data_IF_591584671283
#
_entry.id   IF_591584671283
#
_cell.length_a   1.000
_cell.length_b   1.000
_cell.length_c   1.000
_cell.angle_alpha   90.00
_cell.angle_beta   90.00
_cell.angle_gamma   90.00
#
_symmetry.space_group_name_H-M   'P 1'
#
loop_
_entity.id
_entity.type
_entity.pdbx_description
1 polymer ?
#
# COMPACT_ATOMS: atom_id res chain seq x y z
N UNK A 1 22.57 10.86 7.23
CA UNK A 1 21.27 11.08 6.55
C UNK A 1 20.58 11.94 7.72
N UNK A 2 19.86 12.86 7.28
CA UNK A 2 19.14 13.58 8.32
C UNK A 2 17.84 12.72 8.98
N UNK A 3 17.80 11.67 10.11
CA UNK A 3 17.33 10.92 10.57
C UNK A 3 15.32 11.38 10.26
N UNK A 4 14.40 10.23 9.85
CA UNK A 4 13.25 10.82 9.67
C UNK A 4 12.37 11.29 10.86
N UNK A 5 11.59 12.37 10.44
CA UNK A 5 11.47 12.84 11.45
C UNK A 5 9.45 12.55 11.83
N UNK A 6 9.46 12.97 12.73
CA UNK A 6 7.64 12.71 13.81
C UNK A 6 7.03 13.18 12.52
N UNK A 7 6.90 14.35 11.61
CA UNK A 7 5.75 14.84 11.12
C UNK A 7 5.85 14.40 9.65
N UNK A 8 7.11 13.33 9.11
CA UNK A 8 7.13 12.55 8.32
C UNK A 8 6.62 11.04 8.19
N UNK A 9 6.88 10.11 9.92
CA UNK A 9 5.86 8.91 9.72
C UNK A 9 4.60 9.65 9.89
N UNK A 10 3.60 11.00 10.82
CA UNK A 10 3.11 10.97 10.15
C UNK A 10 2.27 11.13 8.38
N UNK A 11 2.55 11.49 8.04
CA UNK A 11 2.65 12.06 6.88
C UNK A 11 2.63 10.78 5.89
N UNK A 12 3.63 9.77 6.01
CA UNK A 12 3.56 8.67 5.44
C UNK A 12 2.26 7.36 6.19
N UNK A 13 1.58 7.81 7.36
CA UNK A 13 0.72 7.12 8.20
C UNK A 13 -0.92 7.29 7.07
N UNK A 14 -0.54 8.71 7.14
CA UNK A 14 -1.61 8.97 6.23
C UNK A 14 -2.00 8.73 4.85
N UNK A 15 -0.57 8.41 4.32
CA UNK A 15 -0.74 8.05 3.16
C UNK A 15 -0.88 6.56 2.97
N UNK A 16 -0.61 5.67 3.83
CA UNK A 16 -0.92 4.55 4.18
C UNK A 16 -2.35 4.48 4.57
N UNK A 17 -3.35 5.18 5.14
CA UNK A 17 -4.35 5.29 5.68
C UNK A 17 -4.64 3.93 7.29
N UNK A 18 -3.22 4.82 7.81
CA UNK A 18 -2.98 4.12 9.15
C UNK A 18 -3.03 5.47 10.15
N UNK A 19 -3.80 4.88 11.21
CA UNK A 19 -4.00 5.87 12.45
C UNK A 19 -3.36 5.07 13.59
N UNK A 20 -2.39 6.32 14.05
CA UNK A 20 -1.26 6.05 14.98
C UNK A 20 -1.76 6.75 16.38
N UNK A 21 -1.49 6.33 17.17
CA UNK A 21 -1.04 7.35 18.50
C UNK A 21 0.12 7.80 18.10
N UNK A 22 0.01 9.00 18.89
CA UNK A 22 1.22 10.04 19.67
C UNK A 22 2.35 9.10 20.15
N UNK A 23 2.28 8.26 20.52
CA UNK A 23 3.41 7.53 21.17
C UNK A 23 3.84 6.86 20.43
N UNK A 24 2.70 6.37 19.12
CA UNK A 24 3.63 5.47 18.35
C UNK A 24 4.34 6.00 17.09
N UNK A 25 3.92 7.17 16.73
CA UNK A 25 4.88 8.43 16.05
C UNK A 25 6.21 8.43 16.58
N UNK A 26 6.78 8.72 17.73
CA UNK A 26 8.12 9.11 17.96
C UNK A 26 8.28 7.47 18.04
N UNK A 27 7.72 6.42 18.65
CA UNK A 27 8.27 5.28 18.41
C UNK A 27 8.66 4.59 16.86
N UNK A 28 8.17 4.69 15.81
CA UNK A 28 8.27 4.35 14.68
C UNK A 28 9.25 5.60 13.96
N UNK A 29 9.51 6.69 14.00
CA UNK A 29 10.23 7.56 13.82
C UNK A 29 12.27 6.60 13.77
N UNK A 30 12.16 6.28 15.31
CA UNK A 30 13.92 5.69 15.61
C UNK A 30 13.68 4.45 14.52
N UNK A 31 12.62 3.17 14.57
CA UNK A 31 12.37 2.09 14.22
C UNK A 31 12.51 2.41 12.56
N UNK A 32 12.06 3.42 11.99
CA UNK A 32 12.35 3.51 10.32
C UNK A 32 13.32 4.45 10.12
N UNK A 33 14.07 5.12 10.78
CA UNK A 33 15.51 5.86 10.62
C UNK A 33 16.65 4.43 10.70
N UNK A 34 16.57 3.42 11.38
CA UNK A 34 17.37 2.20 11.60
C UNK A 34 16.89 1.10 10.31
N UNK A 35 15.88 1.45 9.81
CA UNK A 35 15.87 0.32 8.49
C UNK A 35 16.04 1.28 7.35
N UNK A 36 16.24 2.29 7.50
CA UNK A 36 16.70 3.37 6.38
C UNK A 36 18.21 3.14 5.94
N UNK A 37 18.77 3.43 7.68
CA UNK A 37 20.13 3.22 7.70
C UNK A 37 20.77 1.79 6.79
N UNK A 38 19.87 0.29 7.70
CA UNK A 38 20.20 -0.57 6.89
C UNK A 38 20.20 -1.13 5.12
N UNK A 39 18.82 -0.68 4.66
CA UNK A 39 18.67 0.01 3.37
C UNK A 39 19.51 0.27 2.29
N UNK A 40 20.20 1.07 3.30
CA UNK A 40 21.32 2.44 2.43
C UNK A 40 22.66 1.73 2.18
N UNK A 41 22.60 0.02 2.89
CA UNK A 41 24.24 -0.70 2.45
C UNK A 41 23.32 -1.22 0.40
N UNK A 42 22.64 -1.08 -0.04
CA UNK A 42 22.20 -1.33 -1.26
C UNK A 42 22.72 -0.31 -2.06
N UNK A 43 22.85 0.80 -2.08
CA UNK A 43 23.73 1.78 -2.76
C UNK A 43 25.08 2.15 -2.79
N UNK A 44 25.80 0.57 -1.65
CA UNK A 44 26.99 0.43 -2.20
C UNK A 44 27.31 -0.38 -3.46
N UNK A 45 26.34 -1.25 -3.48
CA UNK A 45 26.44 -1.84 -4.99
C UNK A 45 25.23 -2.04 -6.48
N UNK A 46 24.46 -0.82 -5.69
CA UNK A 46 23.46 -0.95 -7.30
C UNK A 46 24.18 0.87 -7.76
N UNK A 47 24.60 0.73 -9.08
CA UNK A 47 25.12 2.08 -9.81
C UNK A 47 24.35 2.58 -10.88
N UNK A 48 24.11 3.25 -11.20
CA UNK A 48 23.41 3.43 -13.04
C UNK A 48 23.25 2.99 -14.18
N UNK A 49 24.11 2.01 -13.82
CA UNK A 49 24.61 1.21 -15.06
C UNK A 49 23.52 -0.40 -15.01
N UNK A 50 22.96 -0.34 -13.78
CA UNK A 50 22.20 -1.67 -13.70
C UNK A 50 20.59 -1.27 -13.70
N UNK A 51 20.30 -1.92 -14.69
CA UNK A 51 18.85 -1.21 -15.00
C UNK A 51 17.76 -2.03 -14.11
N UNK A 52 17.00 -1.24 -13.98
CA UNK A 52 16.18 -1.72 -12.70
C UNK A 52 15.07 -3.19 -12.44
N UNK A 53 15.00 -3.85 -12.36
CA UNK A 53 14.23 -5.28 -12.44
C UNK A 53 12.61 -5.15 -11.63
N UNK A 54 12.12 -5.07 -12.86
CA UNK A 54 10.78 -5.11 -12.24
C UNK A 54 9.85 -6.31 -12.56
N UNK A 55 10.06 -7.28 -12.89
CA UNK A 55 9.64 -8.88 -12.95
C UNK A 55 10.94 -9.57 -13.25
N UNK A 56 10.84 -10.56 -12.31
CA UNK A 56 12.17 -11.84 -12.88
C UNK A 56 11.60 -12.56 -14.00
N UNK A 57 10.61 -12.46 -14.50
CA UNK A 57 10.44 -13.39 -15.87
C UNK A 57 10.27 -11.99 -16.88
N UNK A 58 10.62 -12.47 -18.33
CA UNK A 58 10.15 -11.76 -19.22
C UNK A 58 8.61 -12.24 -20.12
N UNK A 59 7.71 -11.75 -19.25
CA UNK A 59 6.40 -11.62 -19.72
C UNK A 59 6.22 -10.83 -20.66
N UNK A 60 5.46 -10.66 -21.83
CA UNK A 60 5.14 -10.03 -23.29
C UNK A 60 3.80 -10.10 -23.56
N UNK A 61 3.01 -9.20 -23.37
CA UNK A 61 1.93 -8.95 -24.39
C UNK A 61 0.75 -10.40 -24.07
N UNK A 62 0.68 -10.93 -22.55
CA UNK A 62 -0.02 -11.82 -21.65
C UNK A 62 -1.36 -11.27 -22.01
N UNK A 63 -2.34 -11.31 -23.02
CA UNK A 63 -3.78 -11.42 -23.27
C UNK A 63 -4.72 -12.19 -22.89
N UNK A 64 -5.74 -11.61 -22.32
CA UNK A 64 -6.79 -12.75 -21.96
C UNK A 64 -7.81 -12.74 -23.01
N UNK A 65 -8.59 -13.55 -23.73
CA UNK A 65 -9.29 -13.37 -25.31
C UNK A 65 -10.85 -12.68 -24.20
N UNK A 66 -11.37 -12.08 -25.41
CA UNK A 66 -12.56 -11.35 -24.43
C UNK A 66 -14.04 -12.04 -24.95
N UNK A 67 -14.00 -12.72 -23.97
CA UNK A 67 -14.85 -14.00 -23.43
C UNK A 67 -15.99 -13.53 -22.26
N UNK A 68 -17.33 -13.38 -22.50
CA UNK A 68 -18.08 -13.40 -20.87
C UNK A 68 -17.87 -14.72 -20.24
N UNK A 69 -17.51 -14.49 -18.79
CA UNK A 69 -17.61 -15.41 -18.52
C UNK A 69 -18.51 -15.17 -16.80
N UNK A 70 -19.25 -16.09 -16.36
CA UNK A 70 -20.13 -16.48 -15.30
C UNK A 70 -19.73 -15.12 -13.98
N UNK A 71 -20.05 -14.18 -13.60
CA UNK A 71 -19.93 -13.11 -12.78
C UNK A 71 -19.87 -14.17 -11.11
N UNK A 72 -19.75 -13.56 -10.18
CA UNK A 72 -20.05 -14.24 -8.92
C UNK A 72 -21.58 -13.96 -8.79
N UNK A 73 -22.21 -14.43 -8.05
CA UNK A 73 -23.58 -13.89 -7.53
C UNK A 73 -23.37 -12.68 -6.20
N UNK A 74 -24.24 -12.11 -6.02
CA UNK A 74 -24.43 -10.97 -5.08
C UNK A 74 -24.06 -11.21 -3.57
N UNK A 75 -24.30 -12.73 -2.87
CA UNK A 75 -24.11 -13.42 -1.76
C UNK A 75 -22.79 -13.95 -1.89
N UNK A 76 -22.21 -14.36 -3.30
CA UNK A 76 -20.58 -14.48 -3.01
C UNK A 76 -20.22 -13.47 -2.97
N UNK A 77 -20.11 -12.67 -3.68
CA UNK A 77 -19.80 -11.43 -3.79
C UNK A 77 -19.74 -10.75 -2.21
N UNK A 78 -20.51 -10.88 -1.52
CA UNK A 78 -20.83 -10.26 0.21
C UNK A 78 -20.27 -10.89 0.99
N UNK A 79 -20.23 -12.20 0.93
CA UNK A 79 -19.82 -13.19 1.83
C UNK A 79 -18.70 -12.68 2.84
N UNK A 80 -18.11 -11.44 2.25
CA UNK A 80 -16.74 -11.02 3.92
C UNK A 80 -17.43 -9.94 3.48
N UNK A 81 -18.41 -9.35 3.77
CA UNK A 81 -18.59 -7.90 3.84
C UNK A 81 -18.96 -7.15 5.02
N UNK A 82 -18.16 -6.82 5.94
CA UNK A 82 -18.54 -6.36 7.23
C UNK A 82 -19.61 -5.85 7.28
N UNK A 83 -20.52 -4.90 6.47
CA UNK A 83 -21.69 -4.57 6.46
C UNK A 83 -22.16 -4.69 5.18
N UNK A 84 -23.67 -4.93 4.95
CA UNK A 84 -24.19 -4.58 3.80
C UNK A 84 -25.62 -4.42 3.58
N UNK A 85 -26.36 -3.58 2.92
CA UNK A 85 -27.85 -3.40 2.43
C UNK A 85 -28.39 -3.43 0.96
N UNK A 86 -29.14 -4.04 1.08
CA UNK A 86 -30.11 -4.19 -0.26
C UNK A 86 -29.34 -4.91 -1.54
N UNK A 87 -28.15 -5.59 -1.08
CA UNK A 87 -27.11 -6.53 -2.30
C UNK A 87 -25.95 -5.64 -2.34
N UNK A 88 -25.83 -4.43 -1.36
CA UNK A 88 -24.42 -3.34 -2.02
C UNK A 88 -23.73 -3.52 -0.65
N UNK A 89 -22.29 -3.37 -0.78
CA UNK A 89 -21.29 -2.68 0.77
C UNK A 89 -21.90 -1.67 0.98
N UNK A 90 -22.12 -1.86 2.47
CA UNK A 90 -22.36 -0.75 3.37
C UNK A 90 -21.34 0.24 3.71
N UNK A 91 -21.04 1.40 3.39
CA UNK A 91 -20.27 2.05 4.13
C UNK A 91 -20.78 3.59 4.30
N UNK A 92 -19.72 4.16 5.62
CA UNK A 92 -20.16 5.56 6.03
C UNK A 92 -19.66 6.96 4.26
N UNK A 93 -20.68 7.63 4.25
CA UNK A 93 -20.87 8.30 3.05
C UNK A 93 -19.56 9.20 2.94
N UNK A 94 -18.85 9.41 1.94
CA UNK A 94 -18.30 10.22 1.76
C UNK A 94 -18.49 11.94 2.00
N UNK A 95 -18.65 12.06 2.57
CA UNK A 95 -18.57 13.78 2.64
C UNK A 95 -17.63 14.35 2.57
N UNK A 96 -17.46 15.20 1.37
CA UNK A 96 -16.13 16.41 0.84
C UNK A 96 -15.50 16.73 1.92
N UNK A 97 -14.25 16.97 1.57
CA UNK A 97 -13.05 18.00 2.16
C UNK A 97 -14.18 19.07 2.55
N UNK A 98 -14.28 19.94 4.10
CA UNK A 98 -13.69 20.99 4.59
C UNK A 98 -12.67 20.99 5.35
#
# INVERSE_FOLDING_TARGET
>A
MPGISREEVAHLAKLARLELKDEELDHFAGQLDDIIGAVAAVSDVADEDVPPTSHPLPLTNVMRPDEVRPSLTPEQALSGAPAQEQQRFKVPQILGEE
#
